data_IF_053321213993
#
_entry.id   IF_053321213993
#
_cell.length_a   1.000
_cell.length_b   1.000
_cell.length_c   1.000
_cell.angle_alpha   90.00
_cell.angle_beta   90.00
_cell.angle_gamma   90.00
#
_symmetry.space_group_name_H-M   'P 1'
#
loop_
_entity.id
_entity.type
_entity.pdbx_description
1 polymer ?
#
# COMPACT_ATOMS: atom_id res chain seq x y z
N UNK A 1 -2.88 -28.59 -12.96
CA UNK A 1 -2.62 -27.82 -10.63
C UNK A 1 -4.08 -27.68 -9.98
N UNK A 2 -4.98 -26.33 -10.32
CA UNK A 2 -6.30 -26.57 -9.58
C UNK A 2 -7.08 -27.55 -9.87
N UNK A 3 -7.00 -28.22 -11.17
CA UNK A 3 -8.31 -29.48 -11.11
C UNK A 3 -8.39 -30.17 -9.77
N UNK A 4 -7.33 -30.94 -9.68
CA UNK A 4 -6.46 -31.89 -9.43
C UNK A 4 -6.50 -31.25 -7.80
N UNK A 5 -6.24 -30.31 -7.24
CA UNK A 5 -6.65 -30.12 -5.94
C UNK A 5 -7.89 -29.98 -5.77
N UNK A 6 -8.95 -29.26 -6.62
CA UNK A 6 -10.39 -29.01 -6.30
C UNK A 6 -11.27 -31.28 -6.20
N UNK A 7 -10.41 -32.06 -7.28
CA UNK A 7 -11.05 -33.20 -6.96
C UNK A 7 -10.45 -33.68 -5.90
N UNK A 8 -9.83 -33.47 -5.51
CA UNK A 8 -9.01 -34.39 -3.91
C UNK A 8 -9.83 -33.32 -2.65
N UNK A 9 -10.12 -32.45 -2.55
CA UNK A 9 -10.46 -31.70 -1.78
C UNK A 9 -12.02 -32.35 -1.49
N UNK A 10 -12.83 -32.84 -2.62
CA UNK A 10 -14.08 -32.81 -3.49
C UNK A 10 -14.14 -34.61 -2.43
N UNK A 11 -12.90 -35.57 -2.65
CA UNK A 11 -13.15 -36.92 -2.53
C UNK A 11 -13.03 -36.89 -1.02
N UNK A 12 -12.40 -35.95 -0.39
CA UNK A 12 -12.12 -35.73 1.00
C UNK A 12 -13.60 -35.40 2.11
N UNK A 13 -14.22 -34.42 1.39
CA UNK A 13 -15.23 -34.18 2.18
C UNK A 13 -16.17 -35.41 1.95
N UNK A 14 -16.68 -35.47 0.69
CA UNK A 14 -17.38 -37.33 0.55
C UNK A 14 -17.47 -38.19 1.77
N UNK A 15 -15.85 -38.54 1.88
CA UNK A 15 -15.50 -39.60 2.30
C UNK A 15 -15.52 -39.53 3.96
N UNK A 16 -15.18 -37.95 4.15
CA UNK A 16 -14.56 -37.74 5.91
C UNK A 16 -16.18 -36.89 6.44
N UNK A 17 -17.04 -36.23 5.55
CA UNK A 17 -18.32 -35.58 6.38
C UNK A 17 -19.39 -36.59 5.89
N UNK A 18 -19.77 -37.32 7.21
CA UNK A 18 -21.39 -37.96 6.82
C UNK A 18 -22.56 -37.45 6.04
N UNK A 19 -22.31 -38.31 4.69
CA UNK A 19 -23.47 -37.93 3.65
C UNK A 19 -24.75 -38.48 4.01
N UNK A 20 -25.34 -38.58 5.51
CA UNK A 20 -26.86 -38.67 5.98
C UNK A 20 -27.40 -37.18 6.03
N UNK A 21 -27.91 -36.62 5.32
CA UNK A 21 -28.58 -35.46 5.17
C UNK A 21 -30.09 -36.03 5.26
N UNK A 22 -30.27 -36.47 6.77
CA UNK A 22 -31.80 -36.37 6.80
C UNK A 22 -32.17 -34.84 6.73
N UNK A 23 -33.13 -35.05 6.02
CA UNK A 23 -33.66 -33.72 5.73
C UNK A 23 -34.34 -33.20 7.12
N UNK A 24 -33.64 -33.06 8.22
CA UNK A 24 -34.43 -32.45 9.41
C UNK A 24 -34.44 -31.29 8.95
N UNK A 25 -35.97 -30.66 9.64
CA UNK A 25 -36.49 -29.63 9.36
C UNK A 25 -35.57 -28.63 9.50
N UNK A 26 -35.47 -27.24 8.37
CA UNK A 26 -35.21 -26.21 8.56
C UNK A 26 -35.28 -25.57 10.22
N UNK A 27 -34.56 -25.75 11.05
CA UNK A 27 -34.68 -25.04 12.26
C UNK A 27 -33.59 -23.96 12.87
N UNK A 28 -33.99 -23.47 13.09
CA UNK A 28 -32.58 -22.19 13.34
C UNK A 28 -31.51 -22.56 13.97
N UNK A 29 -30.34 -22.62 13.79
CA UNK A 29 -29.04 -23.09 14.12
C UNK A 29 -28.58 -23.16 16.03
N UNK A 30 -29.43 -22.11 16.30
CA UNK A 30 -29.34 -22.03 17.24
C UNK A 30 -30.89 -22.51 18.48
N UNK A 31 -31.82 -23.40 17.66
CA UNK A 31 -32.54 -24.08 18.03
C UNK A 31 -31.98 -25.37 18.74
N UNK A 32 -31.81 -25.64 20.00
CA UNK A 32 -31.04 -27.28 20.83
C UNK A 32 -32.26 -28.07 21.18
N UNK A 33 -32.18 -29.07 21.46
CA UNK A 33 -33.06 -30.06 22.10
C UNK A 33 -34.21 -29.60 23.21
N UNK A 34 -33.01 -28.79 24.18
CA UNK A 34 -33.54 -27.96 25.55
C UNK A 34 -34.85 -27.00 25.05
N UNK A 35 -34.54 -26.17 24.15
CA UNK A 35 -35.61 -25.33 24.21
C UNK A 35 -36.79 -25.64 23.26
N UNK A 36 -36.52 -26.65 21.93
CA UNK A 36 -37.23 -27.11 21.96
C UNK A 36 -38.46 -27.77 23.08
N UNK A 37 -38.36 -28.45 23.67
CA UNK A 37 -38.72 -29.11 24.86
C UNK A 37 -39.43 -28.29 25.98
N UNK A 38 -38.71 -26.80 26.54
CA UNK A 38 -39.50 -25.68 26.71
C UNK A 38 -40.84 -25.63 26.08
N UNK A 39 -40.43 -25.22 24.30
CA UNK A 39 -41.42 -24.60 23.34
C UNK A 39 -42.98 -25.59 23.70
N UNK A 40 -42.59 -26.95 23.64
CA UNK A 40 -43.44 -27.70 23.86
C UNK A 40 -44.06 -27.62 25.05
N UNK A 41 -43.89 -27.45 26.34
CA UNK A 41 -44.24 -27.29 27.51
C UNK A 41 -45.31 -25.98 27.63
N UNK A 42 -43.96 -24.99 26.98
CA UNK A 42 -45.33 -23.45 26.83
C UNK A 42 -46.82 -24.37 25.99
N UNK A 43 -46.46 -24.53 24.89
CA UNK A 43 -47.90 -24.92 24.31
C UNK A 43 -48.80 -26.19 25.10
N UNK A 44 -48.37 -27.16 25.69
CA UNK A 44 -49.27 -27.84 26.79
C UNK A 44 -49.51 -27.09 27.66
N UNK A 45 -49.36 -25.89 28.08
CA UNK A 45 -49.44 -25.13 29.53
C UNK A 45 -50.66 -24.17 28.43
N UNK A 46 -50.45 -23.33 27.22
CA UNK A 46 -51.64 -22.63 26.75
C UNK A 46 -52.83 -24.15 26.30
N UNK A 47 -52.14 -24.95 26.10
CA UNK A 47 -53.94 -24.87 26.13
C UNK A 47 -54.40 -25.83 27.01
N UNK A 48 -53.82 -26.23 28.27
CA UNK A 48 -54.40 -26.40 29.35
C UNK A 48 -55.07 -25.05 29.61
N UNK A 49 -54.62 -24.04 29.84
CA UNK A 49 -55.04 -22.54 30.08
C UNK A 49 -56.24 -22.35 29.17
N UNK A 50 -56.40 -22.49 28.17
CA UNK A 50 -57.43 -22.24 27.09
C UNK A 50 -58.86 -23.14 27.73
N UNK A 51 -58.78 -24.88 27.90
CA UNK A 51 -59.58 -25.16 28.55
C UNK A 51 -59.96 -25.36 30.09
N UNK A 52 -59.03 -25.04 30.96
CA UNK A 52 -59.63 -24.58 31.97
C UNK A 52 -60.03 -23.30 32.70
N UNK A 53 -59.37 -21.88 32.14
CA UNK A 53 -59.67 -20.81 31.86
C UNK A 53 -59.80 -20.90 33.59
N UNK A 54 -58.40 -21.16 34.34
CA UNK A 54 -58.26 -21.04 35.98
C UNK A 54 -56.96 -19.88 35.69
N UNK A 55 -57.34 -18.72 36.54
CA UNK A 55 -56.15 -17.93 36.52
C UNK A 55 -54.43 -18.64 37.07
N UNK A 56 -54.47 -19.50 37.93
CA UNK A 56 -53.48 -20.80 38.53
C UNK A 56 -52.78 -20.83 36.57
N UNK A 57 -53.81 -21.33 36.18
CA UNK A 57 -53.25 -22.38 34.33
C UNK A 57 -52.60 -20.79 33.55
N UNK A 58 -53.09 -19.88 33.43
CA UNK A 58 -53.19 -18.94 32.61
C UNK A 58 -51.73 -18.40 33.17
N UNK A 59 -51.55 -18.46 34.30
CA UNK A 59 -50.25 -17.22 35.07
C UNK A 59 -49.34 -18.10 34.85
N UNK A 60 -49.33 -19.67 34.68
CA UNK A 60 -48.26 -20.48 34.45
C UNK A 60 -48.06 -20.64 32.84
N UNK A 61 -48.84 -20.60 32.29
CA UNK A 61 -48.08 -19.96 30.46
C UNK A 61 -47.79 -18.96 30.17
N UNK A 62 -47.85 -17.53 30.69
CA UNK A 62 -47.49 -16.38 30.65
C UNK A 62 -45.84 -16.81 31.47
N UNK A 63 -45.72 -16.96 32.69
CA UNK A 63 -44.15 -17.59 33.15
C UNK A 63 -43.37 -18.23 32.03
N UNK A 64 -43.91 -19.49 31.60
CA UNK A 64 -43.29 -20.31 30.42
C UNK A 64 -43.11 -19.61 29.02
N UNK A 65 -44.29 -18.65 28.64
CA UNK A 65 -43.96 -17.83 27.59
C UNK A 65 -42.67 -17.10 27.63
N UNK A 66 -42.14 -16.13 28.73
CA UNK A 66 -41.64 -15.11 29.15
C UNK A 66 -40.31 -15.90 29.10
N UNK A 67 -40.33 -17.69 29.87
CA UNK A 67 -38.86 -18.13 30.01
C UNK A 67 -38.40 -18.68 28.64
N UNK A 68 -39.28 -18.81 27.43
CA UNK A 68 -38.87 -19.28 26.23
C UNK A 68 -38.24 -18.32 25.37
N UNK A 69 -39.27 -17.29 25.76
CA UNK A 69 -39.00 -16.13 24.94
C UNK A 69 -36.96 -16.02 25.71
N UNK A 70 -36.99 -15.64 26.57
CA UNK A 70 -35.65 -15.60 27.11
C UNK A 70 -35.01 -16.40 26.50
N UNK A 71 -35.04 -17.47 26.72
CA UNK A 71 -33.65 -18.85 26.32
C UNK A 71 -33.68 -18.37 24.78
N UNK A 72 -34.64 -18.48 23.88
CA UNK A 72 -34.43 -18.12 22.35
C UNK A 72 -33.20 -16.85 22.24
N UNK A 73 -33.98 -15.75 23.15
CA UNK A 73 -32.84 -14.64 22.19
C UNK A 73 -31.85 -14.66 22.98
N UNK A 74 -31.19 -15.86 24.21
CA UNK A 74 -30.09 -15.77 24.67
C UNK A 74 -29.16 -16.67 23.67
N UNK A 75 -29.78 -17.77 23.59
CA UNK A 75 -29.13 -18.99 22.32
C UNK A 75 -29.16 -18.12 20.82
N UNK A 76 -29.83 -17.38 20.43
CA UNK A 76 -29.81 -16.23 18.84
C UNK A 76 -28.60 -15.69 19.38
N UNK A 77 -28.54 -14.70 20.50
CA UNK A 77 -27.56 -13.52 20.62
C UNK A 77 -25.72 -14.49 20.65
N UNK A 78 -25.81 -15.26 21.32
CA UNK A 78 -24.70 -16.33 21.53
C UNK A 78 -24.67 -16.90 20.04
N UNK A 79 -25.13 -17.22 19.37
CA UNK A 79 -24.87 -17.75 17.78
C UNK A 79 -24.22 -16.88 16.90
N UNK A 80 -24.50 -15.29 17.34
CA UNK A 80 -24.53 -14.20 16.68
C UNK A 80 -22.97 -13.88 16.87
N UNK A 81 -23.02 -13.90 18.23
CA UNK A 81 -21.66 -13.80 18.89
C UNK A 81 -20.45 -14.35 18.23
N UNK A 82 -20.64 -15.57 17.99
CA UNK A 82 -19.62 -16.93 17.63
C UNK A 82 -19.66 -16.45 16.01
N UNK A 83 -20.89 -16.17 15.30
CA UNK A 83 -20.47 -16.41 13.60
C UNK A 83 -19.51 -15.09 13.58
N UNK A 84 -20.01 -13.65 14.51
CA UNK A 84 -18.96 -12.49 14.15
C UNK A 84 -17.16 -13.01 14.95
N UNK A 85 -17.37 -13.61 15.92
CA UNK A 85 -16.02 -14.21 16.01
C UNK A 85 -15.17 -14.97 14.87
N UNK A 86 -15.81 -16.16 14.21
CA UNK A 86 -15.89 -16.42 12.94
C UNK A 86 -15.48 -15.92 11.73
N UNK A 87 -16.06 -14.86 11.75
CA UNK A 87 -15.98 -13.99 10.47
C UNK A 87 -15.24 -12.95 10.85
N UNK A 88 -14.58 -12.38 12.31
CA UNK A 88 -13.05 -11.76 12.09
C UNK A 88 -12.26 -12.22 11.93
N UNK A 89 -12.20 -13.94 12.36
CA UNK A 89 -10.74 -15.09 12.37
C UNK A 89 -10.57 -14.91 10.95
N UNK A 90 -11.73 -15.17 10.08
CA UNK A 90 -11.91 -15.57 8.60
C UNK A 90 -11.39 -14.12 7.55
N UNK A 91 -11.89 -13.16 8.28
CA UNK A 91 -11.01 -11.81 7.74
C UNK A 91 -10.18 -11.58 7.85
N UNK A 92 -9.29 -11.65 9.14
CA UNK A 92 -7.66 -11.81 9.62
C UNK A 92 -7.17 -12.54 8.79
N UNK A 93 -7.12 -13.98 8.84
CA UNK A 93 -6.81 -14.98 8.03
C UNK A 93 -6.47 -14.61 6.90
N UNK A 94 -7.60 -14.33 5.84
CA UNK A 94 -7.52 -13.94 4.38
C UNK A 94 -7.24 -12.92 4.13
N UNK A 95 -7.01 -11.77 5.08
CA UNK A 95 -5.69 -10.64 4.89
C UNK A 95 -4.33 -10.36 4.93
N UNK A 96 -4.39 -11.40 5.55
CA UNK A 96 -2.56 -11.75 6.12
C UNK A 96 -2.31 -12.58 4.90
N UNK A 97 -2.75 -13.92 4.68
CA UNK A 97 -2.53 -14.22 3.27
C UNK A 97 -2.78 -13.91 1.80
N UNK A 98 -3.16 -12.86 1.31
CA UNK A 98 -2.89 -11.98 0.36
C UNK A 98 -1.54 -11.62 0.35
N UNK A 99 -0.81 -12.21 -0.30
CA UNK A 99 0.24 -11.13 -0.92
C UNK A 99 -0.13 -10.08 -1.33
N UNK A 100 -0.41 -9.48 -0.88
CA UNK A 100 -0.17 -7.40 -1.52
C UNK A 100 1.19 -7.07 -2.33
N UNK A 101 1.24 -7.76 -3.42
CA UNK A 101 2.26 -7.52 -4.29
C UNK A 101 2.21 -5.99 -4.87
N UNK A 102 3.18 -4.97 -4.39
CA UNK A 102 2.84 -3.17 -4.94
C UNK A 102 3.19 -3.33 -6.29
N UNK A 103 2.05 -3.09 -6.97
CA UNK A 103 2.39 -2.45 -8.52
C UNK A 103 2.70 -0.71 -8.63
N UNK A 104 4.46 -0.94 -9.03
CA UNK A 104 5.01 0.15 -9.11
C UNK A 104 4.97 0.74 -10.64
N UNK A 105 4.82 2.40 -10.76
CA UNK A 105 4.65 2.74 -12.46
C UNK A 105 6.11 2.99 -12.89
N UNK A 106 5.85 2.91 -13.21
CA UNK A 106 7.90 3.42 -14.06
C UNK A 106 7.64 4.40 -15.46
N UNK A 107 8.25 5.27 -15.16
CA UNK A 107 8.06 6.71 -16.58
C UNK A 107 8.78 6.07 -17.31
N UNK A 108 8.28 6.01 -18.31
CA UNK A 108 8.84 5.46 -19.78
C UNK A 108 9.91 7.40 -20.42
N UNK A 109 10.70 7.14 -20.88
CA UNK A 109 11.45 8.33 -21.31
C UNK A 109 11.87 8.34 -23.01
N UNK A 110 11.85 9.34 -23.59
CA UNK A 110 11.94 9.39 -25.13
C UNK A 110 13.59 8.38 -25.23
N UNK A 111 12.91 7.43 -26.67
CA UNK A 111 13.93 6.10 -26.68
C UNK A 111 14.73 6.60 -28.32
N UNK A 112 16.11 6.50 -28.45
CA UNK A 112 16.93 6.67 -29.39
C UNK A 112 17.22 6.01 -30.11
N UNK A 113 16.16 4.44 -29.63
CA UNK A 113 16.22 3.12 -30.22
C UNK A 113 15.06 3.00 -31.63
N UNK A 114 15.47 2.10 -32.83
CA UNK A 114 14.51 1.59 -34.02
C UNK A 114 13.37 0.73 -33.51
N UNK A 115 12.70 0.42 -32.26
CA UNK A 115 12.05 -0.18 -31.59
C UNK A 115 10.88 0.51 -30.74
N UNK A 116 10.57 2.13 -30.67
CA UNK A 116 9.86 2.71 -30.58
C UNK A 116 10.06 3.77 -30.01
N UNK A 117 9.07 5.21 -29.83
CA UNK A 117 9.46 6.00 -29.34
C UNK A 117 9.64 6.47 -28.25
N UNK A 118 9.30 5.56 -27.38
CA UNK A 118 9.81 5.46 -25.70
C UNK A 118 10.44 4.32 -25.01
N UNK A 119 11.33 4.00 -24.39
CA UNK A 119 11.46 3.56 -23.90
C UNK A 119 11.90 3.23 -22.04
N UNK A 120 12.16 2.05 -21.16
CA UNK A 120 12.07 1.95 -19.69
C UNK A 120 13.55 0.96 -19.69
N UNK A 121 14.62 1.89 -19.25
CA UNK A 121 15.74 0.28 -19.14
C UNK A 121 15.39 -0.86 -18.18
N UNK A 122 15.45 -2.04 -18.35
CA UNK A 122 15.13 -3.32 -17.99
C UNK A 122 15.39 -3.28 -16.33
N UNK A 123 16.53 -2.76 -16.15
CA UNK A 123 17.65 -2.99 -14.75
C UNK A 123 16.89 -2.18 -13.76
N UNK A 124 16.21 -1.15 -13.97
CA UNK A 124 14.83 -0.62 -12.99
C UNK A 124 13.70 -1.85 -12.81
N UNK A 125 13.08 -2.64 -13.94
CA UNK A 125 12.11 -3.35 -13.78
C UNK A 125 12.49 -4.31 -12.84
N UNK A 126 13.49 -5.19 -13.19
CA UNK A 126 14.29 -6.22 -12.01
C UNK A 126 14.44 -5.69 -10.65
N UNK A 127 14.89 -4.36 -10.64
CA UNK A 127 15.18 -3.89 -9.25
C UNK A 127 13.56 -3.72 -8.40
N UNK A 128 12.77 -3.68 -9.22
CA UNK A 128 11.47 -3.58 -8.32
C UNK A 128 11.32 -4.50 -8.32
N UNK A 129 10.98 -5.49 -9.15
CA UNK A 129 10.24 -7.07 -9.13
C UNK A 129 10.96 -7.72 -8.20
N UNK A 130 12.78 -8.02 -8.18
CA UNK A 130 13.41 -8.44 -6.66
C UNK A 130 13.30 -8.31 -5.80
N UNK A 131 12.56 -7.01 -5.20
CA UNK A 131 11.82 -6.65 -4.25
C UNK A 131 10.73 -6.93 -3.80
N UNK A 132 10.40 -7.71 -4.77
CA UNK A 132 8.39 -8.35 -4.73
C UNK A 132 7.50 -7.91 -5.61
N UNK A 133 7.74 -6.74 -5.89
CA UNK A 133 6.87 -5.60 -6.62
C UNK A 133 6.22 -5.92 -7.80
N UNK A 134 5.38 -5.37 -8.41
CA UNK A 134 4.90 -5.73 -9.77
C UNK A 134 5.53 -4.23 -10.64
N UNK A 135 5.37 -4.22 -12.04
CA UNK A 135 5.44 -2.80 -12.84
C UNK A 135 4.78 -2.59 -13.58
N UNK A 136 4.02 -1.33 -13.90
CA UNK A 136 3.66 -1.02 -15.05
C UNK A 136 4.25 0.16 -15.74
N UNK A 137 4.62 0.34 -17.27
CA UNK A 137 5.01 1.09 -17.88
C UNK A 137 4.27 2.28 -17.70
N UNK A 138 4.73 3.57 -17.61
CA UNK A 138 3.92 5.07 -17.39
C UNK A 138 4.38 5.55 -18.84
N UNK A 139 3.35 5.88 -19.59
CA UNK A 139 3.74 6.32 -20.92
C UNK A 139 4.23 7.78 -20.91
N UNK A 140 4.84 8.36 -21.57
CA UNK A 140 5.79 9.71 -21.53
C UNK A 140 4.78 10.95 -22.04
N UNK A 141 3.55 10.47 -23.08
CA UNK A 141 2.95 11.33 -23.73
C UNK A 141 1.76 11.27 -24.15
N UNK A 142 1.56 11.43 -23.12
CA UNK A 142 -0.66 11.06 -22.36
C UNK A 142 -1.10 11.93 -22.02
N UNK A 143 -2.42 12.05 -21.75
CA UNK A 143 -3.48 13.27 -20.91
C UNK A 143 -3.08 12.76 -19.74
N UNK A 144 -3.68 14.58 -19.07
CA UNK A 144 -3.55 14.09 -17.40
C UNK A 144 -4.83 12.90 -16.62
N UNK A 145 -6.07 13.00 -17.44
CA UNK A 145 -6.62 11.46 -17.65
C UNK A 145 -5.68 10.35 -16.90
N UNK A 146 -5.24 10.07 -18.44
CA UNK A 146 -4.11 8.84 -18.10
C UNK A 146 -3.77 9.20 -16.82
N UNK A 147 -2.73 10.15 -16.47
CA UNK A 147 -1.32 10.50 -15.71
C UNK A 147 -2.77 9.99 -13.93
N UNK A 148 -3.75 10.14 -14.36
CA UNK A 148 -5.20 10.08 -12.90
C UNK A 148 -4.95 8.94 -12.73
N UNK A 149 -5.34 7.99 -13.56
CA UNK A 149 -5.72 6.65 -13.40
C UNK A 149 -4.42 5.62 -13.27
N UNK A 150 -3.54 5.98 -13.87
CA UNK A 150 -2.03 5.35 -13.68
C UNK A 150 -1.97 5.32 -12.11
N UNK A 151 -2.26 7.01 -11.35
CA UNK A 151 -2.11 7.05 -10.02
C UNK A 151 -3.07 6.51 -9.11
N UNK A 152 -4.21 6.30 -9.64
CA UNK A 152 -4.94 5.34 -9.05
C UNK A 152 -4.58 3.49 -9.01
N UNK A 153 -4.32 3.32 -9.92
CA UNK A 153 -3.94 1.88 -10.73
C UNK A 153 -2.31 1.14 -9.64
N UNK A 154 -1.77 2.03 -9.69
CA UNK A 154 -0.49 2.09 -8.73
C UNK A 154 -0.10 2.87 -7.58
N UNK A 155 0.46 1.68 -7.10
CA UNK A 155 0.90 1.95 -5.19
C UNK A 155 2.13 2.87 -5.19
N UNK A 156 2.68 3.64 -6.33
CA UNK A 156 3.71 4.12 -5.97
C UNK A 156 4.35 4.61 -7.37
N UNK A 157 5.62 5.24 -7.69
CA UNK A 157 6.10 5.85 -9.18
C UNK A 157 7.31 6.07 -8.48
N UNK A 158 7.99 5.04 -10.02
CA UNK A 158 9.55 5.28 -10.01
C UNK A 158 10.10 6.43 -11.28
N UNK A 159 11.02 7.38 -10.91
CA UNK A 159 11.33 8.32 -12.03
C UNK A 159 12.69 7.94 -12.55
N UNK A 160 12.76 6.76 -13.34
CA UNK A 160 14.36 6.16 -14.03
C UNK A 160 15.70 7.62 -14.43
N UNK A 161 16.87 6.85 -14.19
CA UNK A 161 17.99 7.47 -14.76
C UNK A 161 17.67 8.14 -15.99
N UNK A 162 18.17 9.20 -16.91
CA UNK A 162 18.33 9.08 -18.25
C UNK A 162 18.98 10.79 -18.79
N UNK A 163 18.63 11.25 -20.14
CA UNK A 163 19.19 12.38 -20.43
C UNK A 163 18.28 13.24 -21.14
N UNK A 164 16.86 12.85 -20.91
CA UNK A 164 15.86 13.98 -21.47
C UNK A 164 15.87 15.10 -20.41
N UNK A 165 15.22 16.18 -21.35
CA UNK A 165 14.88 17.67 -20.79
C UNK A 165 13.83 17.80 -19.28
N UNK A 166 14.75 18.29 -18.53
CA UNK A 166 13.67 18.58 -16.87
C UNK A 166 12.58 19.60 -16.92
N UNK A 167 12.42 19.97 -18.12
CA UNK A 167 10.85 20.62 -18.29
C UNK A 167 10.23 20.57 -19.73
N UNK A 168 10.89 19.98 -20.88
CA UNK A 168 10.27 20.49 -22.14
C UNK A 168 9.48 19.12 -22.08
N UNK A 169 10.54 17.88 -21.93
CA UNK A 169 10.21 16.44 -22.36
C UNK A 169 8.61 15.70 -21.80
N UNK A 170 8.28 14.95 -22.26
CA UNK A 170 7.03 13.91 -22.10
C UNK A 170 7.24 13.27 -20.42
N UNK A 171 8.82 12.77 -20.05
CA UNK A 171 9.14 12.61 -18.98
C UNK A 171 8.73 13.86 -17.70
N UNK A 172 9.49 14.72 -18.03
CA UNK A 172 9.36 15.94 -17.64
C UNK A 172 7.42 15.77 -16.59
N UNK A 173 6.51 16.34 -18.14
CA UNK A 173 5.55 16.98 -17.89
C UNK A 173 4.79 15.56 -17.30
N UNK A 174 4.98 13.98 -17.19
CA UNK A 174 4.30 13.20 -16.53
C UNK A 174 5.21 12.92 -14.96
N UNK A 175 6.13 13.41 -14.72
CA UNK A 175 6.91 13.52 -13.69
C UNK A 175 5.94 14.44 -12.56
N UNK A 176 5.66 15.40 -13.44
CA UNK A 176 4.82 16.19 -12.28
C UNK A 176 4.10 15.93 -11.70
N UNK A 177 3.24 15.47 -13.22
CA UNK A 177 1.65 14.88 -12.33
C UNK A 177 1.73 13.98 -11.35
N UNK A 178 2.52 12.98 -11.28
CA UNK A 178 2.61 12.15 -10.17
C UNK A 178 2.63 12.71 -9.27
N UNK A 179 4.09 13.69 -8.61
CA UNK A 179 4.66 14.49 -7.98
C UNK A 179 3.21 15.66 -7.26
N UNK A 180 2.64 16.25 -8.27
CA UNK A 180 1.63 17.01 -7.86
C UNK A 180 0.90 16.15 -7.47
N UNK A 181 -0.17 15.16 -7.72
CA UNK A 181 -0.91 13.92 -7.13
C UNK A 181 -0.45 13.55 -6.03
N UNK A 182 0.92 12.86 -5.73
CA UNK A 182 1.35 12.75 -4.61
C UNK A 182 1.36 13.55 -3.59
N UNK A 183 1.42 15.06 -3.60
CA UNK A 183 1.66 15.88 -2.52
C UNK A 183 0.32 16.17 -2.41
N UNK A 184 -0.71 16.50 -3.21
CA UNK A 184 -2.03 16.59 -3.26
C UNK A 184 -2.94 14.91 -2.35
N UNK A 185 -2.52 13.82 -2.36
CA UNK A 185 -3.03 12.51 -1.64
C UNK A 185 -2.56 12.86 -0.29
N UNK A 186 -1.05 13.18 -0.13
CA UNK A 186 -0.56 13.62 1.31
C UNK A 186 -1.01 14.54 2.42
N UNK A 187 -1.65 15.61 1.63
CA UNK A 187 -2.20 16.59 2.06
C UNK A 187 -3.74 16.25 2.30
N UNK A 188 -4.63 15.45 2.47
CA UNK A 188 -5.77 15.52 2.72
C UNK A 188 -6.91 15.72 1.88
N UNK A 189 -6.09 16.76 0.77
CA UNK A 189 -7.30 16.99 0.19
C UNK A 189 -8.13 16.76 -0.97
N UNK A 190 -8.04 15.42 -1.33
CA UNK A 190 -8.70 14.51 -2.01
C UNK A 190 -10.30 13.92 -1.36
N UNK A 191 -10.14 14.41 -0.25
CA UNK A 191 -11.70 13.34 0.72
C UNK A 191 -13.20 13.69 0.07
N UNK A 192 -13.16 15.32 -0.72
CA UNK A 192 -14.39 16.02 -0.87
C UNK A 192 -14.45 16.41 -2.50
N UNK A 193 -13.62 16.00 -3.72
CA UNK A 193 -13.78 16.64 -5.02
C UNK A 193 -14.13 15.33 -5.75
N UNK A 194 -13.66 14.05 -5.23
CA UNK A 194 -13.71 12.83 -6.19
C UNK A 194 -14.86 12.29 -5.66
N UNK A 195 -15.62 11.57 -6.42
CA UNK A 195 -16.38 10.35 -5.43
C UNK A 195 -15.80 9.04 -5.73
N UNK A 196 -14.90 8.84 -4.69
CA UNK A 196 -14.25 7.44 -4.53
C UNK A 196 -14.33 7.06 -3.17
N UNK A 197 -15.88 6.86 -3.42
CA UNK A 197 -15.89 6.26 -1.46
C UNK A 197 -16.27 4.97 -1.10
N UNK A 198 -14.61 4.49 -1.52
CA UNK A 198 -14.85 3.12 -1.19
C UNK A 198 -12.84 2.80 -1.05
N UNK A 199 -12.30 3.71 -1.58
CA UNK A 199 -10.52 2.98 -0.90
C UNK A 199 -9.78 3.68 0.06
N UNK A 200 -9.75 5.05 0.10
CA UNK A 200 -8.85 6.17 1.14
C UNK A 200 -9.38 6.56 2.35
N UNK A 201 -9.41 5.94 3.18
CA UNK A 201 -9.48 5.86 4.92
C UNK A 201 -8.36 5.54 5.37
N UNK A 202 -7.78 6.62 5.61
CA UNK A 202 -7.08 7.24 6.32
C UNK A 202 -5.53 7.32 5.75
N UNK A 203 -5.33 8.39 5.42
CA UNK A 203 -3.34 9.26 5.16
C UNK A 203 -3.00 8.37 3.75
N UNK A 204 -3.28 7.68 2.97
CA UNK A 204 -2.15 7.21 2.08
C UNK A 204 -1.39 7.44 1.59
N UNK A 205 -0.60 6.67 1.64
CA UNK A 205 1.48 6.72 1.03
C UNK A 205 1.28 6.66 -0.58
N UNK A 206 1.66 7.50 -1.26
CA UNK A 206 2.13 7.39 -2.59
C UNK A 206 3.50 7.87 -2.59
N UNK A 207 4.47 6.59 -2.58
CA UNK A 207 5.91 6.42 -2.68
C UNK A 207 6.06 7.33 -4.20
N UNK A 208 7.28 8.47 -4.56
CA UNK A 208 7.43 8.91 -5.71
C UNK A 208 9.36 8.70 -5.24
N UNK A 209 9.47 7.50 -6.37
CA UNK A 209 11.57 7.06 -6.61
C UNK A 209 12.20 8.16 -7.48
N UNK A 210 13.07 8.91 -7.53
CA UNK A 210 13.78 9.06 -8.77
C UNK A 210 14.78 8.75 -8.36
N UNK A 211 15.83 8.52 -9.33
CA UNK A 211 16.98 7.86 -9.63
C UNK A 211 17.82 8.74 -11.22
N UNK A 212 18.82 9.21 -10.20
CA UNK A 212 19.74 10.44 -11.00
C UNK A 212 18.74 11.27 -11.99
N UNK A 213 18.49 11.34 -13.72
CA UNK A 213 17.50 12.30 -13.60
C UNK A 213 16.56 12.21 -12.70
N UNK A 214 15.92 11.56 -12.25
CA UNK A 214 14.60 11.32 -11.51
C UNK A 214 14.90 12.65 -10.26
N UNK A 215 16.09 12.19 -9.69
CA UNK A 215 16.25 12.68 -8.83
C UNK A 215 16.76 14.60 -8.90
N UNK A 216 17.42 14.79 -10.46
CA UNK A 216 17.28 16.11 -10.68
C UNK A 216 16.01 16.93 -11.31
N UNK A 217 15.17 16.23 -11.30
CA UNK A 217 13.47 16.19 -12.16
C UNK A 217 12.85 16.42 -10.84
N UNK A 218 13.03 15.88 -9.83
CA UNK A 218 12.11 15.73 -8.51
C UNK A 218 12.68 17.10 -7.61
N UNK A 219 14.11 17.53 -7.56
CA UNK A 219 14.30 18.53 -6.91
C UNK A 219 14.04 19.96 -7.39
N UNK A 220 14.05 20.23 -8.87
CA UNK A 220 13.56 20.83 -10.27
C UNK A 220 11.60 21.17 -9.60
N UNK A 221 11.31 20.27 -9.45
CA UNK A 221 9.97 20.09 -9.21
C UNK A 221 9.55 20.93 -7.94
N UNK A 222 10.68 20.54 -6.92
CA UNK A 222 10.56 21.15 -5.60
C UNK A 222 10.79 22.48 -5.78
N UNK A 223 12.03 22.66 -6.08
CA UNK A 223 12.39 24.22 -5.98
C UNK A 223 11.32 25.23 -6.74
N UNK A 224 10.83 24.66 -7.88
CA UNK A 224 9.77 25.25 -9.12
C UNK A 224 10.86 26.18 -9.67
N UNK A 225 12.30 25.74 -10.01
CA UNK A 225 12.68 26.70 -10.97
C UNK A 225 13.87 25.27 -11.57
N UNK A 226 15.29 25.64 -12.12
CA UNK A 226 16.37 24.49 -12.64
C UNK A 226 17.32 24.31 -11.18
N UNK A 227 17.39 23.82 -10.56
CA UNK A 227 19.00 23.40 -9.51
C UNK A 227 19.82 22.66 -9.35
N UNK A 228 19.76 22.01 -10.85
CA UNK A 228 21.35 21.37 -11.01
C UNK A 228 22.54 22.07 -11.44
N UNK A 229 23.54 22.03 -10.82
CA UNK A 229 25.00 22.31 -11.10
C UNK A 229 25.30 21.93 -11.98
N UNK A 230 26.63 21.73 -12.29
CA UNK A 230 27.89 21.43 -12.81
C UNK A 230 28.03 19.90 -11.83
N UNK A 231 28.35 19.14 -11.72
CA UNK A 231 28.59 18.48 -10.47
C UNK A 231 29.21 16.88 -10.89
N UNK A 232 29.65 17.33 -11.79
CA UNK A 232 30.07 15.55 -13.04
C UNK A 232 30.82 14.43 -12.09
N UNK A 233 30.20 13.43 -12.15
CA UNK A 233 30.91 12.37 -12.16
C UNK A 233 30.45 11.21 -13.63
N UNK A 234 31.34 10.48 -13.98
CA UNK A 234 30.88 10.08 -15.17
C UNK A 234 31.84 8.28 -14.62
N UNK A 235 30.90 6.94 -14.82
CA UNK A 235 31.72 5.79 -14.66
C UNK A 235 32.43 5.47 -13.62
N UNK A 236 31.78 6.11 -12.39
CA UNK A 236 32.69 5.76 -11.31
C UNK A 236 31.93 5.37 -9.66
N UNK A 237 31.86 4.66 -9.36
CA UNK A 237 31.57 4.20 -8.52
C UNK A 237 32.51 4.75 -6.94
N UNK A 238 31.43 5.18 -6.25
CA UNK A 238 32.10 5.91 -4.93
C UNK A 238 31.14 5.27 -3.69
N UNK A 239 31.81 5.16 -2.34
CA UNK A 239 31.41 5.47 -0.76
C UNK A 239 29.91 6.72 -0.88
N UNK A 240 29.54 6.42 0.20
CA UNK A 240 28.40 7.42 0.28
C UNK A 240 29.05 8.28 1.57
N UNK A 241 29.10 9.14 1.43
CA UNK A 241 29.32 10.70 2.66
C UNK A 241 28.07 10.29 3.48
N UNK A 242 28.04 9.48 4.71
CA UNK A 242 26.52 9.58 5.12
C UNK A 242 26.18 10.99 6.28
N UNK A 243 25.65 11.45 6.39
CA UNK A 243 25.28 12.31 7.15
C UNK A 243 24.78 12.29 8.52
N UNK A 244 24.49 13.20 9.27
CA UNK A 244 24.39 12.96 10.93
C UNK A 244 22.73 12.47 10.83
N UNK A 245 22.03 12.97 9.65
CA UNK A 245 20.50 12.90 9.25
C UNK A 245 20.14 11.46 9.01
N UNK A 246 21.06 10.49 8.99
CA UNK A 246 20.56 8.95 8.23
C UNK A 246 20.52 8.46 8.94
N UNK A 247 20.69 8.52 10.36
CA UNK A 247 19.96 7.75 11.40
C UNK A 247 19.08 7.89 11.59
N UNK A 248 17.79 8.81 11.61
CA UNK A 248 16.42 9.02 11.79
C UNK A 248 15.61 8.91 10.59
N UNK A 249 16.34 8.84 9.05
CA UNK A 249 15.96 8.38 8.07
C UNK A 249 14.75 7.69 8.08
N UNK A 250 14.04 7.67 7.24
CA UNK A 250 12.96 6.14 6.66
C UNK A 250 13.89 5.00 5.66
N UNK A 251 14.71 5.52 5.03
CA UNK A 251 15.81 4.97 4.23
C UNK A 251 16.56 4.51 4.27
N UNK A 252 17.72 5.04 5.26
CA UNK A 252 18.79 4.44 5.95
C UNK A 252 19.24 3.92 7.45
N UNK A 253 17.39 4.49 8.00
CA UNK A 253 17.71 4.11 9.66
C UNK A 253 17.38 3.09 10.40
N UNK A 254 17.08 2.18 9.22
CA UNK A 254 17.03 0.55 9.90
C UNK A 254 18.26 -0.46 9.04
N UNK A 255 19.34 0.16 8.42
CA UNK A 255 20.30 -0.78 7.44
C UNK A 255 21.14 -1.65 8.35
N UNK A 256 21.13 -2.41 7.94
CA UNK A 256 22.22 -3.71 8.69
C UNK A 256 23.27 -2.98 8.85
N UNK A 257 24.46 -3.35 10.16
CA UNK A 257 25.66 -2.79 10.28
C UNK A 257 26.80 -2.74 9.13
N UNK A 258 26.39 -4.33 8.46
CA UNK A 258 27.72 -4.59 7.64
C UNK A 258 26.93 -3.51 6.22
N UNK A 259 25.76 -3.34 5.85
CA UNK A 259 25.54 -3.13 4.41
C UNK A 259 25.52 -1.68 5.05
N UNK A 260 25.67 -0.96 5.94
CA UNK A 260 26.31 0.37 6.24
C UNK A 260 27.49 0.62 5.94
N UNK A 261 28.34 -0.15 6.81
CA UNK A 261 30.18 -0.68 6.61
C UNK A 261 30.03 -0.31 4.81
N UNK A 262 29.76 -1.42 4.31
CA UNK A 262 29.88 -1.29 2.69
C UNK A 262 29.36 -0.14 2.18
N UNK A 263 28.59 0.24 2.60
CA UNK A 263 28.30 1.66 1.74
C UNK A 263 29.09 2.92 2.18
N UNK A 264 29.35 3.20 3.29
CA UNK A 264 30.17 4.05 3.60
C UNK A 264 32.03 3.91 3.35
N UNK A 265 32.19 2.85 3.12
CA UNK A 265 33.52 2.78 2.80
C UNK A 265 34.05 2.17 1.45
N UNK A 266 32.85 1.04 0.60
CA UNK A 266 33.47 0.78 -0.17
C UNK A 266 32.97 0.97 -1.57
N UNK A 267 33.63 1.57 -2.70
CA UNK A 267 33.08 2.14 -3.83
C UNK A 267 32.02 1.00 -4.61
N UNK A 268 30.94 1.44 -4.04
CA UNK A 268 29.71 0.38 -4.61
C UNK A 268 28.62 1.13 -4.95
N UNK A 269 28.47 1.92 -5.14
CA UNK A 269 27.40 3.02 -5.25
C UNK A 269 27.93 3.96 -6.97
N UNK A 270 27.38 3.40 -8.09
CA UNK A 270 28.01 3.58 -9.27
C UNK A 270 27.12 4.61 -9.65
N UNK A 271 27.98 5.83 -10.27
CA UNK A 271 27.70 7.92 -10.50
C UNK A 271 27.56 7.68 -12.11
N UNK A 272 26.83 8.04 -12.80
CA UNK A 272 26.73 8.33 -14.28
C UNK A 272 26.05 10.03 -14.27
N UNK A 273 26.56 10.83 -14.10
CA UNK A 273 25.87 12.29 -14.45
C UNK A 273 26.80 13.37 -14.68
N UNK A 274 26.65 14.29 -15.25
CA UNK A 274 27.01 15.77 -15.44
C UNK A 274 26.40 16.50 -14.79
N UNK A 275 25.60 16.53 -14.45
CA UNK A 275 24.70 17.65 -13.11
C UNK A 275 24.17 16.98 -11.95
N UNK A 276 23.98 17.80 -11.29
CA UNK A 276 23.40 17.40 -9.89
C UNK A 276 22.87 18.59 -8.70
N UNK A 277 22.98 18.02 -7.44
CA UNK A 277 22.27 19.13 -7.13
C UNK A 277 23.26 19.37 -5.56
N UNK A 278 24.13 20.80 -5.75
CA UNK A 278 25.61 20.73 -4.77
C UNK A 278 24.93 21.04 -3.22
N UNK A 279 26.01 21.21 -2.28
CA UNK A 279 25.59 21.36 -0.96
C UNK A 279 25.45 22.73 -0.78
N UNK A 280 25.94 23.31 -1.75
CA UNK A 280 25.85 25.25 -2.01
C UNK A 280 24.22 25.48 -2.39
N UNK A 281 23.68 24.78 -3.40
CA UNK A 281 22.41 25.43 -4.36
C UNK A 281 20.99 24.58 -3.42
N UNK A 282 21.60 23.60 -2.64
CA UNK A 282 20.84 23.10 -1.53
C UNK A 282 20.72 23.98 -0.42
N UNK A 283 21.40 24.80 0.14
CA UNK A 283 21.55 25.67 0.65
C UNK A 283 21.47 27.11 0.83
N UNK A 284 21.11 27.50 -0.19
CA UNK A 284 20.76 28.40 -0.96
C UNK A 284 19.30 28.84 -1.18
N UNK A 285 18.60 27.32 -1.42
CA UNK A 285 17.14 26.74 -1.68
C UNK A 285 16.47 26.84 -0.73
N UNK A 286 15.41 27.41 -0.25
CA UNK A 286 14.56 27.44 1.21
C UNK A 286 13.45 26.50 0.83
N UNK A 287 13.45 26.15 -0.77
CA UNK A 287 11.93 25.26 -0.94
C UNK A 287 12.97 23.79 -0.70
N UNK A 288 14.15 23.39 -1.10
CA UNK A 288 14.83 22.18 -1.35
C UNK A 288 15.10 21.70 0.49
N UNK A 289 15.70 23.13 1.27
CA UNK A 289 15.92 22.60 2.90
C UNK A 289 14.91 22.61 3.68
N UNK A 290 13.60 23.06 3.36
CA UNK A 290 12.32 22.39 4.04
C UNK A 290 11.42 21.51 3.79
N UNK A 291 11.71 21.06 2.78
CA UNK A 291 11.15 19.86 1.82
C UNK A 291 11.91 18.57 2.27
N UNK A 292 13.42 18.48 1.59
CA UNK A 292 14.21 17.36 1.50
C UNK A 292 15.27 17.51 3.41
N UNK A 293 15.30 15.94 3.64
CA UNK A 293 16.56 15.88 4.67
C UNK A 293 17.33 15.09 3.57
N UNK A 294 18.63 15.51 3.82
CA UNK A 294 20.09 14.90 2.87
C UNK A 294 20.67 13.80 4.06
N UNK A 295 20.77 12.66 3.04
CA UNK A 295 20.93 11.34 3.56
C UNK A 295 22.46 11.52 3.65
N UNK A 296 23.13 11.40 2.54
CA UNK A 296 24.22 11.22 1.85
C UNK A 296 24.88 12.72 1.06
N UNK A 297 26.43 12.90 0.99
CA UNK A 297 26.91 13.28 0.28
C UNK A 297 27.87 12.72 -0.86
N UNK A 298 28.38 13.27 -1.82
CA UNK A 298 29.41 12.76 -2.31
C UNK A 298 30.70 14.19 -2.97
N UNK A 299 31.80 14.10 -3.63
CA UNK A 299 32.82 15.17 -3.95
C UNK A 299 32.71 14.91 -5.72
N UNK A 300 31.87 15.88 -6.21
CA UNK A 300 32.54 15.75 -7.84
C UNK A 300 33.76 15.57 -8.17
N UNK A 301 33.94 15.45 -9.66
CA UNK A 301 35.28 15.77 -10.29
C UNK A 301 35.58 17.17 -10.52
N UNK A 302 35.05 17.99 -10.03
CA UNK A 302 35.28 19.34 -9.98
C UNK A 302 35.54 19.95 -9.02
N UNK A 303 35.79 18.79 -7.47
CA UNK A 303 35.63 19.28 -6.55
C UNK A 303 34.44 19.81 -5.50
N UNK A 304 33.60 19.80 -6.29
CA UNK A 304 32.12 20.63 -5.65
C UNK A 304 31.59 19.26 -4.92
N UNK A 305 30.77 19.61 -3.71
CA UNK A 305 30.15 18.55 -2.78
C UNK A 305 28.99 18.66 -3.35
N UNK A 306 28.05 17.25 -3.81
CA UNK A 306 26.79 17.38 -3.88
C UNK A 306 26.07 15.92 -2.94
N UNK A 307 24.72 16.52 -3.28
CA UNK A 307 23.76 15.54 -2.70
C UNK A 307 23.56 14.29 -3.62
N UNK A 308 24.27 13.13 -2.73
CA UNK A 308 23.85 11.79 -3.67
C UNK A 308 22.83 10.87 -2.87
N UNK A 309 21.75 11.10 -1.98
CA UNK A 309 20.99 10.79 -1.38
C UNK A 309 20.47 11.68 -0.21
N UNK A 310 18.60 11.64 -0.88
CA UNK A 310 17.97 12.32 -0.13
C UNK A 310 16.53 12.09 0.54
N UNK A 311 15.74 12.01 1.65
CA UNK A 311 14.33 11.86 1.18
C UNK A 311 13.40 13.20 1.75
N UNK A 312 12.36 13.37 1.41
CA UNK A 312 11.73 14.24 2.27
C UNK A 312 11.23 14.20 3.48
N UNK A 313 11.02 15.44 3.84
CA UNK A 313 11.16 15.57 5.55
C UNK A 313 9.88 14.75 6.19
N UNK A 314 9.50 14.19 7.20
CA UNK A 314 8.71 13.94 8.03
C UNK A 314 8.10 15.16 8.15
N UNK A 315 7.28 15.89 7.62
CA UNK A 315 6.32 16.91 8.33
C UNK A 315 5.04 15.99 8.76
N UNK A 316 4.23 17.14 10.08
CA UNK A 316 3.06 16.01 10.81
C UNK A 316 1.97 15.96 9.92
N UNK A 317 1.93 15.99 8.50
CA UNK A 317 1.17 15.76 7.45
C UNK A 317 2.11 14.77 6.43
N UNK A 318 1.83 13.56 6.25
CA UNK A 318 2.81 12.67 5.36
C UNK A 318 3.27 13.57 4.53
N UNK A 319 4.41 13.54 4.13
CA UNK A 319 4.93 13.61 3.24
C UNK A 319 5.08 12.39 2.38
N UNK A 320 5.09 12.22 0.75
CA UNK A 320 5.67 11.12 -0.28
C UNK A 320 7.36 10.60 0.67
N UNK A 321 6.99 9.62 0.66
CA UNK A 321 8.72 9.19 0.35
C UNK A 321 8.98 9.76 -0.71
N UNK A 322 9.03 10.82 -0.91
CA UNK A 322 10.34 10.95 -2.33
C UNK A 322 11.64 10.76 -1.88
N UNK A 323 11.81 9.51 -2.25
CA UNK A 323 13.28 8.95 -1.73
C UNK A 323 14.21 9.43 -3.08
N UNK A 324 15.49 9.43 -3.31
CA UNK A 324 16.22 9.53 -4.05
C UNK A 324 17.91 9.60 -4.17
N UNK A 325 18.24 8.99 -5.35
CA UNK A 325 19.09 8.47 -5.67
C UNK A 325 19.81 8.97 -6.83
N UNK A 326 21.18 10.47 -6.84
CA UNK A 326 22.09 10.96 -7.95
C UNK A 326 22.09 9.78 -9.05
N UNK A 327 22.44 8.13 -8.27
CA UNK A 327 23.14 7.30 -9.35
C UNK A 327 22.10 6.62 -9.95
N UNK A 328 23.10 5.99 -11.01
CA UNK A 328 22.49 5.11 -11.80
C UNK A 328 21.64 3.21 -11.66
#
# INVERSE_FOLDING_TARGET
MWQSFKSEIQKTIEKRVPTKMTQGRHTHPWMNTAIRRKINQKQKAHKKARKTKKKRDQDRYKRLRQEVQWEIRQANKKYMEEILVLLNVLWLTTFTTAYIRPIIGVVAQKSSGGHGDTGIPADYIKWIESAGGGVVPIRDKESEEYYEQMFTYTNGVLLPGGGVNLFTSGYANASRYFYEMALKACTHYLKHMYIIDNAYDKGDYYPVWGTCLGFQELSALTAGVLVTTNASVWDKSLPLNLTEDYKESRMFGNLPDDVKTYLMKDNVTPNFHAYGVTSETYNSNSRLKKFFKVLSTNVASNGKEFLSTVEARKNKHKFPSVEMEAKH
#
